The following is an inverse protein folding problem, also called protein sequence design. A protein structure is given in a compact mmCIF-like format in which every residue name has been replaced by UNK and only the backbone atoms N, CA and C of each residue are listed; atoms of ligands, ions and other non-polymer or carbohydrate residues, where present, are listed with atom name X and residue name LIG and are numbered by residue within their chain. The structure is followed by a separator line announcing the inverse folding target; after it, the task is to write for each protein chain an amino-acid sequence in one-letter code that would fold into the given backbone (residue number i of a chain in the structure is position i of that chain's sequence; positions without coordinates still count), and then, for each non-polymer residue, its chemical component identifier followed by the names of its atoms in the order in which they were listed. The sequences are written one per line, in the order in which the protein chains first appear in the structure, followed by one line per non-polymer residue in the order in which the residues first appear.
data_IF_075831605839
#
_entry.id   IF_075831605839
#
_cell.length_a   1.000
_cell.length_b   1.000
_cell.length_c   1.000
_cell.angle_alpha   90.00
_cell.angle_beta   90.00
_cell.angle_gamma   90.00
#
_symmetry.space_group_name_H-M   'P 1'
#
loop_
_entity.id
_entity.type
_entity.pdbx_description
1 polymer ?
#
# COMPACT_ATOMS: atom_id res chain seq x y z
N UNK A 1 8.91 11.08 -23.16
CA UNK A 1 9.76 11.52 -22.04
C UNK A 1 10.15 10.99 -21.16
N UNK A 2 11.39 10.39 -21.12
CA UNK A 2 12.34 9.19 -20.11
C UNK A 2 12.38 9.31 -18.77
N UNK A 3 11.55 8.86 -17.87
CA UNK A 3 11.49 8.27 -16.25
C UNK A 3 11.79 7.67 -16.04
N UNK A 4 13.20 7.86 -14.82
CA UNK A 4 13.39 7.01 -14.67
C UNK A 4 12.58 6.47 -12.86
N UNK A 5 12.31 5.28 -12.84
CA UNK A 5 11.15 5.34 -11.32
C UNK A 5 12.03 4.26 -10.44
N UNK A 6 12.43 4.88 -9.45
CA UNK A 6 13.31 4.51 -8.35
C UNK A 6 12.80 3.54 -7.09
N UNK A 7 12.65 2.48 -7.14
CA UNK A 7 12.37 2.15 -5.38
C UNK A 7 13.38 0.82 -4.75
N UNK A 8 12.72 0.94 -3.63
CA UNK A 8 13.72 0.29 -2.69
C UNK A 8 13.46 -1.35 -2.73
N UNK A 9 11.69 -1.85 -3.05
CA UNK A 9 11.82 -3.36 -3.31
C UNK A 9 11.23 -3.29 -4.85
N UNK A 10 11.10 -4.97 -5.31
CA UNK A 10 10.63 -5.38 -6.45
C UNK A 10 8.89 -5.76 -6.16
N UNK A 11 8.75 -6.01 -7.75
CA UNK A 11 7.55 -6.15 -8.13
C UNK A 11 6.48 -6.40 -6.83
N UNK A 12 7.40 -7.61 -6.38
CA UNK A 12 6.53 -8.83 -5.15
C UNK A 12 6.13 -7.90 -4.08
N UNK A 13 6.49 -6.53 -3.89
CA UNK A 13 6.23 -5.86 -2.32
C UNK A 13 5.09 -4.79 -3.24
N UNK A 14 3.55 -4.58 -2.19
CA UNK A 14 2.53 -3.92 -3.11
C UNK A 14 2.98 -1.98 -3.46
N UNK A 15 4.05 -1.53 -2.64
CA UNK A 15 4.46 -0.24 -2.72
C UNK A 15 5.16 -0.42 -4.34
N UNK A 16 5.89 -0.30 -4.56
CA UNK A 16 6.29 -1.28 -6.02
C UNK A 16 5.38 -1.22 -7.13
N UNK A 17 4.90 -2.28 -6.73
CA UNK A 17 3.78 -2.69 -7.63
C UNK A 17 2.34 -1.71 -7.80
N UNK A 18 1.93 -1.47 -6.79
CA UNK A 18 0.79 -0.39 -7.09
C UNK A 18 1.58 1.08 -7.13
N UNK A 19 2.32 1.60 -6.98
CA UNK A 19 2.85 3.01 -7.08
C UNK A 19 3.66 2.80 -8.79
N UNK A 20 4.56 1.78 -9.46
CA UNK A 20 5.34 2.66 -10.40
C UNK A 20 4.99 1.20 -11.32
N UNK A 21 4.99 0.01 -11.11
CA UNK A 21 4.95 -1.19 -11.72
C UNK A 21 3.54 -1.17 -12.96
N UNK A 22 2.61 -0.95 -12.72
CA UNK A 22 1.23 -0.86 -12.99
C UNK A 22 1.15 0.40 -13.97
N UNK A 23 1.75 1.46 -13.52
CA UNK A 23 1.95 2.47 -14.36
C UNK A 23 2.56 2.79 -15.47
N UNK A 24 3.28 1.38 -15.72
CA UNK A 24 4.59 1.34 -16.77
C UNK A 24 3.70 1.69 -18.05
N UNK A 25 2.40 1.02 -18.31
CA UNK A 25 1.59 0.56 -19.52
C UNK A 25 0.81 1.53 -19.64
N UNK A 26 0.08 2.52 -18.77
CA UNK A 26 -0.67 3.46 -18.91
C UNK A 26 0.24 4.86 -19.04
N UNK A 27 1.09 5.43 -18.42
CA UNK A 27 2.07 6.25 -18.79
C UNK A 27 2.29 6.21 -20.26
N UNK A 28 3.17 5.17 -20.63
CA UNK A 28 3.53 4.55 -21.85
C UNK A 28 2.28 5.72 -22.69
N UNK A 29 0.88 5.17 -23.25
CA UNK A 29 0.10 5.42 -22.91
C UNK A 29 0.13 7.34 -23.86
N UNK A 30 0.56 7.47 -22.76
CA UNK A 30 0.88 9.24 -22.41
C UNK A 30 1.91 9.79 -22.81
N UNK A 31 2.68 8.69 -23.64
CA UNK A 31 3.60 9.08 -24.44
C UNK A 31 4.85 9.51 -23.52
N UNK A 32 4.95 8.73 -22.39
CA UNK A 32 6.18 9.35 -20.71
C UNK A 32 6.67 7.30 -20.69
N UNK A 33 7.81 7.12 -20.90
CA UNK A 33 8.61 5.87 -20.52
C UNK A 33 9.17 6.14 -19.20
N UNK A 34 8.52 5.11 -18.28
CA UNK A 34 8.73 4.94 -17.39
C UNK A 34 9.48 3.28 -17.21
N UNK A 35 11.02 3.37 -16.66
CA UNK A 35 11.72 2.18 -16.45
C UNK A 35 12.32 2.30 -14.93
N UNK A 36 11.48 1.27 -14.13
CA UNK A 36 11.29 1.13 -12.83
C UNK A 36 12.91 0.30 -12.77
N UNK A 37 13.23 0.46 -11.45
CA UNK A 37 14.34 0.04 -10.94
C UNK A 37 14.44 -0.14 -9.46
N UNK A 38 13.98 -1.23 -9.09
CA UNK A 38 14.28 -1.36 -7.35
C UNK A 38 15.50 -2.05 -6.82
N UNK A 39 15.91 -1.37 -5.62
CA UNK A 39 17.46 -1.83 -5.17
C UNK A 39 17.61 -3.15 -4.95
N UNK A 40 16.75 -4.11 -3.98
CA UNK A 40 16.59 -5.11 -4.16
C UNK A 40 15.97 -5.56 -5.17
N UNK A 41 16.21 -7.26 -5.44
CA UNK A 41 15.91 -8.16 -6.08
C UNK A 41 14.76 -9.03 -5.65
N UNK A 42 13.97 -9.88 -6.26
CA UNK A 42 13.22 -11.02 -5.44
C UNK A 42 13.85 -11.55 -4.29
N UNK A 43 14.53 -12.39 -4.74
CA UNK A 43 15.76 -13.12 -3.67
C UNK A 43 16.05 -12.27 -2.65
N UNK A 44 16.65 -11.28 -2.48
CA UNK A 44 16.76 -10.25 -1.14
C UNK A 44 16.14 -9.85 0.09
N UNK A 45 14.45 -9.98 -1.39
CA UNK A 45 13.70 -9.20 -0.59
C UNK A 45 12.93 -10.23 0.11
N UNK A 46 12.69 -11.57 -0.33
CA UNK A 46 12.18 -12.46 0.97
C UNK A 46 13.10 -13.12 1.98
N UNK A 47 14.23 -12.96 1.55
CA UNK A 47 15.36 -13.34 2.87
C UNK A 47 15.47 -12.00 3.93
N UNK A 48 15.07 -11.04 3.40
CA UNK A 48 15.20 -9.75 3.83
C UNK A 48 14.91 -9.28 5.91
N UNK A 49 13.78 -10.34 5.74
CA UNK A 49 13.26 -10.56 6.98
C UNK A 49 13.82 -11.79 7.77
N UNK A 50 14.44 -12.74 7.61
CA UNK A 50 14.82 -13.99 7.44
C UNK A 50 16.04 -13.97 8.98
N UNK A 51 16.05 -13.77 10.23
CA UNK A 51 17.43 -14.06 10.74
C UNK A 51 18.36 -14.78 10.40
N UNK A 52 18.31 -15.56 10.45
CA UNK A 52 19.06 -16.75 9.78
C UNK A 52 19.88 -16.48 8.38
N UNK A 53 19.38 -15.78 7.46
CA UNK A 53 19.92 -15.10 6.21
C UNK A 53 20.67 -14.53 6.42
N UNK A 54 21.26 -13.44 7.64
CA UNK A 54 21.78 -12.33 7.46
C UNK A 54 23.19 -12.25 6.52
N UNK A 55 23.95 -13.31 6.86
CA UNK A 55 25.45 -13.11 5.57
C UNK A 55 25.24 -12.79 4.10
N UNK A 56 23.72 -13.63 3.92
CA UNK A 56 22.95 -13.50 2.34
C UNK A 56 22.55 -12.17 2.05
N UNK A 57 21.87 -11.75 3.45
CA UNK A 57 21.30 -10.31 3.22
C UNK A 57 22.77 -9.13 3.28
N UNK A 58 23.42 -8.61 4.15
CA UNK A 58 24.74 -8.13 3.94
C UNK A 58 25.01 -8.33 2.31
N UNK A 59 25.36 -9.55 1.70
CA UNK A 59 26.26 -9.47 0.17
C UNK A 59 24.88 -9.52 -0.56
N UNK A 60 23.85 -9.27 -0.33
CA UNK A 60 22.76 -8.94 -1.09
C UNK A 60 22.39 -7.14 -1.25
N UNK A 61 22.81 -6.49 -0.10
CA UNK A 61 23.00 -5.29 0.20
C UNK A 61 23.83 -5.07 -1.07
N UNK A 62 24.98 -5.67 -0.64
CA UNK A 62 26.48 -4.58 -1.26
C UNK A 62 25.97 -4.98 -2.89
N UNK A 63 25.51 -6.11 -3.19
CA UNK A 63 25.64 -6.12 -4.75
C UNK A 63 24.68 -5.33 -5.28
N UNK A 64 23.10 -5.27 -3.91
CA UNK A 64 22.43 -4.17 -4.60
C UNK A 64 22.57 -2.38 -4.56
N UNK A 65 23.38 -2.13 -3.64
CA UNK A 65 24.23 -1.09 -3.57
C UNK A 65 25.40 -0.70 -5.39
N UNK A 66 26.10 -1.60 -5.44
CA UNK A 66 26.78 -1.43 -6.79
C UNK A 66 26.27 -1.51 -7.75
N UNK A 67 24.64 -2.23 -7.65
CA UNK A 67 23.96 -2.06 -9.11
C UNK A 67 22.96 -0.96 -9.33
N UNK A 68 22.81 -0.32 -8.04
CA UNK A 68 22.62 1.12 -7.62
C UNK A 68 23.32 2.01 -8.55
N UNK A 69 24.47 2.05 -8.04
CA UNK A 69 25.79 2.90 -8.29
C UNK A 69 25.28 3.03 -10.31
N UNK A 70 25.40 1.65 -10.80
CA UNK A 70 25.28 1.48 -12.43
C UNK A 70 23.92 2.49 -12.41
N UNK A 71 23.17 2.55 -11.87
CA UNK A 71 21.62 2.91 -12.13
C UNK A 71 21.90 4.41 -12.58
N UNK A 72 23.00 5.70 -11.82
CA UNK A 72 23.59 6.63 -11.80
C UNK A 72 23.44 6.97 -13.39
N UNK A 73 24.40 6.22 -13.98
CA UNK A 73 24.28 5.87 -15.43
C UNK A 73 23.36 6.58 -16.27
N UNK A 74 21.98 5.94 -15.86
CA UNK A 74 20.74 6.20 -16.69
C UNK A 74 20.51 7.58 -16.25
N UNK A 75 21.37 8.31 -15.75
CA UNK A 75 20.57 9.83 -15.16
C UNK A 75 20.49 10.60 -16.04
N UNK A 76 21.77 10.35 -17.41
CA UNK A 76 22.42 11.08 -17.76
C UNK A 76 21.39 11.21 -19.03
N UNK A 77 20.59 10.28 -19.58
CA UNK A 77 19.24 10.07 -20.24
C UNK A 77 18.02 10.04 -20.25
N UNK A 78 17.58 10.85 -18.65
CA UNK A 78 16.91 10.48 -17.86
C UNK A 78 15.88 12.11 -17.65
N UNK A 79 15.00 12.37 -18.55
CA UNK A 79 14.26 13.16 -18.11
C UNK A 79 13.62 14.19 -16.98
N UNK A 80 13.07 13.18 -16.08
CA UNK A 80 12.94 13.16 -14.81
C UNK A 80 12.97 11.76 -13.74
N UNK A 81 13.25 11.71 -12.70
CA UNK A 81 13.37 10.77 -11.94
C UNK A 81 12.17 10.92 -10.67
N UNK A 82 11.72 9.46 -10.58
CA UNK A 82 10.08 9.43 -9.96
C UNK A 82 10.96 8.14 -8.59
N UNK A 83 11.11 8.80 -7.43
CA UNK A 83 11.45 7.98 -6.32
C UNK A 83 10.17 7.68 -5.71
N UNK A 84 10.18 6.50 -5.36
CA UNK A 84 9.13 6.04 -4.64
C UNK A 84 9.65 5.58 -3.19
N UNK A 85 9.36 6.52 -2.33
CA UNK A 85 9.64 6.44 -0.93
C UNK A 85 11.72 6.56 -0.93
N UNK A 86 12.26 5.83 -1.43
CA UNK A 86 13.51 6.19 -1.02
C UNK A 86 14.24 5.49 -2.62
N UNK A 87 15.74 5.82 -2.87
CA UNK A 87 16.23 4.95 -3.70
C UNK A 87 17.09 3.47 -3.19
N UNK A 88 17.24 3.62 -1.83
CA UNK A 88 18.23 2.51 -1.21
C UNK A 88 17.77 2.71 0.14
N UNK A 89 17.23 1.52 0.52
CA UNK A 89 16.88 1.05 1.87
C UNK A 89 17.28 1.62 3.21
N UNK A 90 18.71 1.63 3.23
CA UNK A 90 19.91 1.93 4.39
C UNK A 90 20.67 3.47 3.65
N UNK A 91 20.79 3.83 4.67
CA UNK A 91 22.27 4.63 4.45
C UNK A 91 21.34 6.04 4.00
N UNK A 92 22.40 7.00 3.44
CA UNK A 92 21.89 8.47 3.41
C UNK A 92 21.39 8.69 1.99
N UNK A 93 20.54 9.43 1.23
CA UNK A 93 19.86 9.90 0.23
C UNK A 93 20.86 9.97 -0.88
N UNK A 94 22.06 9.34 -0.97
CA UNK A 94 23.49 9.69 -1.97
C UNK A 94 22.93 9.88 -3.75
N UNK A 95 22.30 8.86 -4.28
CA UNK A 95 21.51 8.69 -5.27
C UNK A 95 20.68 9.57 -5.95
N UNK A 96 19.67 10.04 -4.89
CA UNK A 96 18.82 11.79 -5.02
C UNK A 96 19.54 12.59 -5.05
N UNK A 97 20.58 12.98 -3.99
CA UNK A 97 21.41 14.06 -4.14
C UNK A 97 22.20 13.81 -5.33
N UNK A 98 22.31 12.83 -5.84
CA UNK A 98 23.44 12.93 -7.44
C UNK A 98 22.36 13.36 -8.44
N UNK A 99 21.09 12.61 -8.34
CA UNK A 99 20.43 13.10 -9.60
C UNK A 99 19.98 14.55 -9.51
N UNK A 100 19.27 15.10 -8.02
CA UNK A 100 19.46 16.78 -8.13
C UNK A 100 20.39 17.46 -7.71
N UNK A 101 21.57 17.20 -7.70
CA UNK A 101 22.67 18.37 -7.11
C UNK A 101 23.62 17.81 -8.34
N UNK A 102 24.14 17.24 -9.14
CA UNK A 102 25.46 16.71 -9.83
C UNK A 102 24.56 16.84 -11.55
N UNK A 103 23.68 16.09 -11.46
CA UNK A 103 22.93 15.46 -12.92
C UNK A 103 21.60 16.68 -12.96
N UNK A 104 21.79 17.56 -12.28
CA UNK A 104 20.15 18.92 -12.08
C UNK A 104 18.87 18.23 -12.59
N UNK A 105 18.55 16.80 -12.59
CA UNK A 105 17.63 16.06 -12.97
C UNK A 105 16.76 16.50 -11.96
N UNK A 106 14.97 16.92 -12.85
CA UNK A 106 13.78 17.13 -11.84
C UNK A 106 13.85 15.82 -10.90
N UNK A 107 12.93 15.92 -9.79
CA UNK A 107 13.07 14.76 -8.79
C UNK A 107 11.02 14.96 -8.51
N UNK A 108 10.38 14.48 -8.53
CA UNK A 108 9.41 13.47 -8.65
C UNK A 108 9.93 13.00 -7.05
N UNK A 109 8.97 13.16 -5.95
CA UNK A 109 9.17 12.04 -4.64
C UNK A 109 7.72 11.30 -4.72
N UNK A 110 7.64 10.53 -4.22
CA UNK A 110 6.42 9.45 -4.20
C UNK A 110 6.21 8.95 -2.56
N UNK A 111 5.42 9.51 -2.82
CA UNK A 111 4.78 8.72 -0.52
C UNK A 111 3.55 8.65 -0.61
N UNK A 112 3.57 6.80 -0.62
CA UNK A 112 2.20 6.25 -0.02
C UNK A 112 2.30 5.71 1.24
N UNK A 113 3.08 6.14 1.99
CA UNK A 113 2.96 5.70 3.72
C UNK A 113 4.23 6.42 4.32
N UNK A 114 3.46 6.91 5.90
CA UNK A 114 3.95 7.91 6.76
C UNK A 114 5.56 7.00 6.82
N UNK A 115 6.30 7.16 5.60
CA UNK A 115 7.89 6.70 5.99
C UNK A 115 9.16 7.60 6.46
N UNK A 116 8.15 9.17 6.81
CA UNK A 116 9.00 9.67 8.19
C UNK A 116 8.70 9.69 9.37
N UNK A 117 7.94 8.75 9.97
CA UNK A 117 7.60 8.19 11.10
C UNK A 117 8.72 6.55 11.96
N UNK A 118 9.54 7.53 12.51
CA UNK A 118 10.35 6.10 12.83
C UNK A 118 9.91 5.25 13.48
N UNK A 119 10.36 4.19 13.30
CA UNK A 119 10.03 3.00 14.02
C UNK A 119 11.08 1.64 14.46
N UNK A 120 11.40 0.94 15.06
CA UNK A 120 12.35 0.22 15.60
C UNK A 120 11.70 -1.42 14.73
N UNK A 121 12.77 -1.87 14.51
CA UNK A 121 12.77 -2.79 13.24
C UNK A 121 12.55 -4.10 14.32
N UNK A 122 11.08 -4.85 13.84
CA UNK A 122 11.42 -6.15 14.88
C UNK A 122 12.49 -6.94 14.50
N UNK A 123 13.06 -7.50 13.33
CA UNK A 123 14.09 -8.23 12.88
C UNK A 123 15.15 -7.66 13.00
N UNK A 124 15.62 -6.51 12.86
CA UNK A 124 17.25 -5.62 13.03
C UNK A 124 17.22 -4.81 14.43
N UNK A 125 16.02 -4.66 15.34
CA UNK A 125 16.25 -4.00 16.64
C UNK A 125 16.62 -2.52 15.96
N UNK A 126 17.24 -1.91 17.24
CA UNK A 126 18.21 -0.53 17.52
C UNK A 126 18.81 -0.69 15.97
N UNK A 127 19.60 -1.34 15.71
CA UNK A 127 20.87 -1.47 14.62
C UNK A 127 20.08 -0.83 12.94
N UNK A 128 18.82 -1.33 13.21
CA UNK A 128 17.82 -1.50 11.79
C UNK A 128 17.34 -0.37 12.01
N UNK A 129 17.23 0.54 12.93
CA UNK A 129 16.70 1.73 13.01
C UNK A 129 17.79 2.55 12.85
N UNK A 130 18.86 2.56 12.93
CA UNK A 130 19.96 3.52 13.07
C UNK A 130 20.46 3.64 11.76
N UNK A 131 20.65 2.42 10.73
CA UNK A 131 20.95 2.23 9.26
C UNK A 131 20.01 2.64 8.42
N UNK A 132 18.48 2.54 8.72
CA UNK A 132 17.50 3.32 7.95
C UNK A 132 17.53 4.47 7.55
N UNK A 133 18.23 5.23 8.56
CA UNK A 133 18.22 6.66 8.48
C UNK A 133 16.88 7.98 7.90
N UNK A 134 15.87 7.88 8.63
CA UNK A 134 14.48 8.09 8.91
C UNK A 134 14.74 9.38 8.39
N UNK A 135 15.58 10.42 9.16
CA UNK A 135 15.39 11.87 8.33
C UNK A 135 15.61 11.93 7.04
N UNK A 136 16.53 11.17 6.54
CA UNK A 136 16.36 11.42 4.94
C UNK A 136 14.72 11.76 4.24
N UNK A 137 14.10 11.19 4.87
CA UNK A 137 12.68 11.66 4.22
C UNK A 137 12.26 12.69 3.82
N UNK A 138 12.62 13.51 4.87
CA UNK A 138 12.73 15.19 4.76
C UNK A 138 13.75 15.99 4.08
N UNK A 139 14.78 15.76 3.56
CA UNK A 139 15.78 15.74 2.83
C UNK A 139 15.30 15.57 1.12
N UNK A 140 14.43 14.16 1.22
CA UNK A 140 14.02 13.73 -0.03
C UNK A 140 12.57 14.89 -0.50
N UNK A 141 11.90 15.43 0.67
CA UNK A 141 10.94 15.99 0.73
C UNK A 141 11.59 17.53 0.12
N UNK A 142 12.33 17.93 0.51
CA UNK A 142 12.58 19.33 0.19
C UNK A 142 13.92 19.55 -0.95
N UNK A 143 14.28 17.87 -1.43
CA UNK A 143 14.77 18.45 -3.05
C UNK A 143 13.55 17.95 -3.77
N UNK A 144 12.68 17.06 -3.74
CA UNK A 144 11.81 16.99 -4.68
C UNK A 144 11.13 18.28 -5.32
N UNK A 145 11.13 18.66 -6.63
CA UNK A 145 10.33 19.77 -7.38
C UNK A 145 8.54 19.40 -7.16
N UNK A 146 8.11 18.52 -7.04
CA UNK A 146 6.83 17.92 -6.51
C UNK A 146 6.65 16.42 -5.87
N UNK A 147 5.80 16.52 -4.80
CA UNK A 147 5.72 15.49 -3.87
C UNK A 147 4.18 14.41 -4.30
N UNK A 148 4.61 13.38 -4.60
CA UNK A 148 2.86 13.05 -4.93
C UNK A 148 2.63 11.73 -3.45
N UNK A 149 1.71 12.24 -2.88
CA UNK A 149 0.86 11.70 -1.76
C UNK A 149 0.08 10.65 -1.78
N UNK A 150 -0.14 9.91 -0.99
CA UNK A 150 -1.25 8.75 -0.79
C UNK A 150 -2.18 9.15 -0.45
N UNK A 151 -2.15 10.15 0.16
CA UNK A 151 -3.89 10.55 1.26
C UNK A 151 -3.12 12.00 1.62
N UNK A 152 -4.06 12.81 2.51
CA UNK A 152 -4.29 14.05 3.01
C UNK A 152 -3.12 14.56 4.07
N UNK A 153 -3.07 13.40 4.88
CA UNK A 153 -2.12 13.20 6.28
C UNK A 153 -0.53 13.39 5.61
N UNK A 154 -0.21 12.54 4.69
CA UNK A 154 1.12 13.05 3.75
C UNK A 154 1.19 14.20 3.66
N UNK A 155 -0.08 14.46 2.27
CA UNK A 155 0.75 15.84 1.48
C UNK A 155 0.55 17.34 2.82
N UNK A 156 0.12 16.95 3.97
CA UNK A 156 0.03 18.33 4.92
C UNK A 156 1.54 18.41 5.70
N UNK A 157 2.01 16.33 5.53
CA UNK A 157 3.55 16.52 6.41
C UNK A 157 4.47 17.19 5.68
N UNK A 158 4.13 16.85 4.01
CA UNK A 158 5.09 17.25 2.83
C UNK A 158 5.12 18.63 2.56
N UNK A 159 3.92 19.41 2.96
CA UNK A 159 3.22 21.36 2.58
C UNK A 159 4.28 21.60 4.17
N UNK A 160 4.28 21.51 4.99
CA UNK A 160 4.86 21.57 6.26
C UNK A 160 6.11 21.71 6.21
N UNK A 161 7.07 21.00 5.27
CA UNK A 161 8.12 20.90 4.81
C UNK A 161 9.02 21.83 3.76
N UNK A 162 7.83 22.96 3.04
CA UNK A 162 7.89 23.24 1.89
C UNK A 162 7.62 22.56 0.65
N UNK A 163 7.05 21.33 0.58
CA UNK A 163 6.66 21.29 -0.81
C UNK A 163 5.71 21.10 -1.65
N UNK A 164 5.82 21.12 -2.81
CA UNK A 164 4.83 21.40 -3.66
C UNK A 164 4.09 19.55 -4.06
N UNK A 165 2.44 19.72 -3.76
CA UNK A 165 2.03 18.34 -3.31
C UNK A 165 1.23 18.19 -4.32
N UNK A 166 0.93 16.27 -4.57
CA UNK A 166 -0.04 16.10 -5.18
C UNK A 166 -0.93 14.98 -4.63
N UNK A 167 -1.75 14.76 -4.15
CA UNK A 167 -2.33 13.73 -4.28
C UNK A 167 -2.80 12.96 -5.23
N UNK A 168 -1.97 11.53 -5.27
CA UNK A 168 -2.38 10.48 -5.95
C UNK A 168 -2.42 9.38 -5.13
N UNK A 169 -3.99 8.56 -4.93
CA UNK A 169 -4.07 7.43 -3.58
C UNK A 169 -3.49 6.10 -4.57
N UNK A 170 -2.79 5.36 -3.93
CA UNK A 170 -2.58 3.91 -4.17
C UNK A 170 -3.88 3.29 -4.42
N UNK A 171 -3.65 2.84 -5.60
CA UNK A 171 -4.61 2.32 -6.75
C UNK A 171 -4.65 1.09 -7.39
N UNK A 172 -5.85 0.79 -7.76
CA UNK A 172 -5.50 -0.71 -8.30
C UNK A 172 -6.28 -1.07 -9.80
N UNK A 173 -5.69 -1.66 -10.76
CA UNK A 173 -6.08 -1.65 -11.80
C UNK A 173 -7.64 -2.22 -11.80
N UNK A 174 -8.87 -1.97 -12.40
CA UNK A 174 -10.11 -2.00 -11.92
C UNK A 174 -10.23 -2.76 -13.45
N UNK A 175 -9.63 -3.15 -14.41
CA UNK A 175 -9.97 -4.19 -15.08
C UNK A 175 -9.43 -5.63 -14.95
N UNK A 176 -8.46 -5.60 -13.61
CA UNK A 176 -7.92 -6.50 -13.33
C UNK A 176 -8.66 -7.26 -12.29
N UNK A 177 -8.75 -6.07 -11.09
CA UNK A 177 -9.53 -6.11 -9.77
C UNK A 177 -11.31 -6.47 -10.41
N UNK A 178 -11.69 -7.36 -10.86
CA UNK A 178 -13.44 -7.52 -10.82
C UNK A 178 -14.34 -8.45 -10.65
N UNK A 179 -15.43 -7.83 -9.78
CA UNK A 179 -16.33 -8.68 -9.63
C UNK A 179 -16.55 -9.96 -9.83
N UNK A 180 -16.05 -11.17 -9.30
CA UNK A 180 -16.86 -12.35 -8.80
C UNK A 180 -18.35 -12.98 -9.18
N UNK A 181 -19.08 -13.75 -9.91
CA UNK A 181 -20.42 -14.15 -9.43
C UNK A 181 -20.40 -14.65 -8.06
N UNK A 182 -21.27 -14.22 -7.58
CA UNK A 182 -21.90 -14.29 -6.45
C UNK A 182 -22.21 -16.28 -6.47
N UNK A 183 -21.26 -16.68 -5.57
CA UNK A 183 -21.91 -18.11 -5.28
C UNK A 183 -22.93 -17.92 -3.98
N UNK A 184 -24.28 -19.00 -4.29
CA UNK A 184 -25.20 -18.62 -3.12
C UNK A 184 -25.00 -20.10 -2.32
N UNK A 185 -24.21 -20.63 -2.48
CA UNK A 185 -24.32 -21.64 -1.74
C UNK A 185 -22.90 -22.05 -1.10
N UNK A 186 -23.40 -21.85 0.61
CA UNK A 186 -22.40 -21.82 0.95
C UNK A 186 -22.18 -21.10 2.52
N UNK A 187 -21.58 -20.98 3.25
CA UNK A 187 -21.40 -20.37 4.54
C UNK A 187 -20.80 -18.96 4.03
N UNK A 188 -21.41 -17.77 4.36
CA UNK A 188 -20.45 -16.22 4.53
C UNK A 188 -19.40 -16.20 4.55
N UNK A 189 -18.30 -15.70 3.66
CA UNK A 189 -16.76 -15.71 4.08
C UNK A 189 -16.68 -14.29 4.85
N UNK A 190 -15.95 -14.14 5.78
CA UNK A 190 -15.16 -12.85 6.52
C UNK A 190 -13.77 -13.06 6.05
N UNK A 191 -13.15 -11.88 4.97
CA UNK A 191 -11.77 -11.92 4.37
C UNK A 191 -11.42 -10.72 4.95
N UNK A 192 -9.58 -11.65 5.56
CA UNK A 192 -8.85 -10.40 5.44
C UNK A 192 -7.53 -10.76 5.06
N UNK A 193 -6.52 -10.26 3.74
CA UNK A 193 -5.17 -9.88 3.68
C UNK A 193 -4.60 -8.57 4.30
N UNK A 194 -3.49 -9.40 4.87
CA UNK A 194 -2.42 -8.37 4.92
C UNK A 194 -1.10 -9.17 5.32
N UNK A 195 -0.38 -8.22 6.52
CA UNK A 195 0.81 -8.70 6.37
C UNK A 195 1.01 -8.88 7.68
N UNK A 196 2.04 -9.88 8.37
CA UNK A 196 2.49 -10.10 9.73
C UNK A 196 2.35 -8.92 11.10
N UNK A 197 2.82 -7.74 10.35
CA UNK A 197 3.07 -6.60 10.98
C UNK A 197 1.73 -5.74 11.14
N UNK A 198 0.21 -6.39 10.41
CA UNK A 198 -0.84 -5.72 10.55
C UNK A 198 -2.23 -6.81 11.13
N UNK A 199 -1.84 -8.03 10.75
CA UNK A 199 -2.17 -8.92 11.62
C UNK A 199 -2.24 -8.90 12.96
N UNK A 200 -1.26 -7.99 14.01
CA UNK A 200 -2.57 -7.77 15.53
C UNK A 200 -3.63 -6.79 15.34
N UNK A 201 -4.29 -5.83 14.66
CA UNK A 201 -5.29 -5.56 14.11
C UNK A 201 -6.38 -6.58 14.17
N UNK A 202 -6.28 -7.58 13.04
CA UNK A 202 -6.80 -8.45 12.95
C UNK A 202 -7.36 -9.04 14.31
N UNK A 203 -6.38 -9.43 14.68
CA UNK A 203 -6.11 -10.25 16.56
C UNK A 203 -6.87 -9.35 17.49
N UNK A 204 -7.04 -7.86 17.31
CA UNK A 204 -8.03 -7.35 18.20
C UNK A 204 -9.32 -7.81 18.21
N UNK A 205 -9.76 -7.88 16.82
CA UNK A 205 -11.28 -8.56 17.07
C UNK A 205 -11.79 -9.76 16.80
N UNK A 206 -10.86 -10.58 17.04
CA UNK A 206 -10.98 -12.56 17.82
C UNK A 206 -12.05 -12.26 18.80
N UNK A 207 -12.42 -11.77 19.80
CA UNK A 207 -13.34 -11.61 20.39
C UNK A 207 -14.63 -11.56 19.88
N UNK A 208 -14.93 -10.50 19.18
CA UNK A 208 -16.31 -10.28 18.27
C UNK A 208 -16.26 -11.53 17.44
N UNK A 209 -15.86 -11.58 16.98
CA UNK A 209 -15.51 -13.03 15.84
C UNK A 209 -15.65 -14.55 16.67
N UNK A 210 -15.69 -14.55 18.06
CA UNK A 210 -16.32 -15.93 18.72
C UNK A 210 -17.39 -15.80 19.67
N UNK A 211 -17.88 -13.99 19.45
CA UNK A 211 -19.20 -13.92 19.84
C UNK A 211 -20.16 -14.35 19.09
N UNK A 212 -19.88 -13.83 17.52
CA UNK A 212 -20.41 -14.29 16.56
C UNK A 212 -20.42 -15.22 15.82
N UNK A 213 -19.41 -16.40 16.21
CA UNK A 213 -20.02 -17.52 15.89
C UNK A 213 -20.88 -18.33 17.30
N UNK A 214 -21.51 -17.87 18.37
CA UNK A 214 -22.18 -18.10 18.50
C UNK A 214 -23.61 -18.13 18.24
N UNK A 215 -23.92 -17.02 17.22
CA UNK A 215 -25.25 -17.14 17.05
C UNK A 215 -25.56 -17.53 14.93
N UNK A 216 -24.23 -16.83 14.29
CA UNK A 216 -23.69 -16.65 13.19
C UNK A 216 -23.38 -18.23 13.38
N UNK A 217 -23.66 -18.56 11.22
CA UNK A 217 -22.94 -19.54 10.59
C UNK A 217 -21.64 -18.90 9.96
N UNK A 218 -20.53 -18.63 9.92
CA UNK A 218 -19.66 -18.13 9.08
C UNK A 218 -17.95 -18.52 8.50
N UNK A 219 -17.52 -18.54 7.58
CA UNK A 219 -15.91 -19.02 7.47
C UNK A 219 -14.85 -17.45 7.19
N UNK A 220 -14.13 -17.56 8.41
CA UNK A 220 -12.39 -16.58 7.73
C UNK A 220 -11.99 -17.26 7.60
N UNK A 221 -10.84 -16.30 6.49
CA UNK A 221 -10.41 -16.58 5.67
C UNK A 221 -9.02 -15.43 5.48
N UNK A 222 -8.09 -15.82 6.20
CA UNK A 222 -6.90 -14.79 6.45
C UNK A 222 -5.84 -15.28 5.49
N UNK A 223 -5.39 -14.23 4.78
CA UNK A 223 -4.23 -14.01 3.85
C UNK A 223 -3.36 -13.29 4.30
N UNK A 224 -1.59 -14.06 4.76
CA UNK A 224 -0.64 -13.50 4.37
C UNK A 224 -0.46 -13.42 6.02
N UNK A 225 -0.82 -13.73 7.14
CA UNK A 225 -0.78 -13.22 8.26
C UNK A 225 0.40 -13.78 8.84
N UNK A 226 1.31 -14.08 8.20
CA UNK A 226 2.94 -14.88 8.63
C UNK A 226 2.69 -15.82 9.77
N UNK A 227 2.07 -16.18 10.04
CA UNK A 227 1.74 -17.34 11.02
C UNK A 227 1.25 -18.53 10.30
N UNK A 228 1.79 -19.93 10.95
CA UNK A 228 0.96 -21.04 9.97
C UNK A 228 0.01 -21.62 10.29
N UNK A 229 -0.42 -20.97 11.39
CA UNK A 229 -2.04 -21.86 12.19
C UNK A 229 -2.34 -20.68 12.80
N UNK A 230 -3.65 -19.67 12.75
CA UNK A 230 -4.33 -18.81 13.00
C UNK A 230 -5.79 -19.81 13.51
N UNK A 231 -5.98 -19.72 14.98
CA UNK A 231 -6.97 -20.80 15.29
C UNK A 231 -8.41 -19.72 16.11
N UNK A 232 -9.65 -19.62 15.88
CA UNK A 232 -10.11 -18.53 16.57
C UNK A 232 -11.71 -19.69 16.75
N UNK A 233 -11.40 -19.55 18.19
CA UNK A 233 -12.73 -20.29 18.95
C UNK A 233 -14.05 -20.43 18.49
N UNK A 234 -14.79 -21.59 18.07
CA UNK A 234 -15.96 -21.51 17.52
C UNK A 234 -16.03 -20.88 15.93
N UNK A 235 -14.64 -20.99 15.43
CA UNK A 235 -14.77 -20.15 13.67
C UNK A 235 -14.28 -21.27 13.16
N UNK A 236 -15.08 -21.18 12.10
CA UNK A 236 -14.10 -22.18 10.75
C UNK A 236 -12.91 -21.16 10.44
N UNK A 237 -11.65 -21.71 10.00
CA UNK A 237 -10.73 -20.69 9.51
C UNK A 237 -9.68 -21.20 8.83
N UNK A 238 -9.80 -20.61 7.19
CA UNK A 238 -8.39 -20.47 6.60
C UNK A 238 -7.71 -19.96 6.59
N UNK A 239 -6.42 -20.33 6.51
CA UNK A 239 -5.20 -19.55 6.62
C UNK A 239 -4.29 -20.15 5.45
N UNK A 240 -4.29 -18.64 4.72
CA UNK A 240 -3.40 -18.77 3.40
C UNK A 240 -2.16 -17.86 3.55
N UNK A 241 -1.02 -18.37 3.42
CA UNK A 241 -0.04 -17.88 2.35
C UNK A 241 -0.20 -16.57 1.61
N UNK A 242 0.18 -15.35 1.71
CA UNK A 242 0.06 -14.31 0.33
C UNK A 242 0.73 -14.76 -1.24
N UNK A 243 0.18 -14.82 -2.24
CA UNK A 243 0.94 -15.17 -3.35
C UNK A 243 0.26 -14.50 -4.60
N UNK A 244 1.10 -13.68 -4.84
CA UNK A 244 0.74 -12.48 -5.97
C UNK A 244 -0.27 -13.17 -7.20
N UNK A 245 0.10 -14.24 -7.41
CA UNK A 245 -0.56 -14.75 -8.59
C UNK A 245 -1.97 -15.17 -8.44
N UNK A 246 -2.27 -15.18 -7.23
CA UNK A 246 -3.60 -15.49 -6.45
C UNK A 246 -4.32 -14.41 -5.33
N UNK A 247 -3.45 -13.45 -5.54
CA UNK A 247 -4.15 -11.88 -4.73
C UNK A 247 -5.50 -11.50 -4.99
N UNK A 248 -5.91 -11.52 -6.36
CA UNK A 248 -7.12 -11.50 -6.85
C UNK A 248 -8.04 -12.20 -6.44
N UNK A 249 -8.10 -13.36 -6.93
CA UNK A 249 -8.74 -14.40 -6.43
C UNK A 249 -8.95 -14.86 -5.12
N UNK A 250 -8.16 -14.53 -4.24
CA UNK A 250 -8.34 -14.53 -2.81
C UNK A 250 -9.39 -13.39 -2.32
N UNK A 251 -9.33 -11.83 -3.03
CA UNK A 251 -10.32 -10.86 -2.52
C UNK A 251 -11.39 -11.43 -3.01
N UNK A 252 -11.65 -12.36 -4.41
CA UNK A 252 -13.02 -12.89 -5.17
C UNK A 252 -13.42 -13.85 -4.34
N UNK A 253 -12.61 -14.28 -3.42
CA UNK A 253 -13.26 -15.45 -2.40
C UNK A 253 -13.74 -14.52 -1.15
N UNK A 254 -14.18 -14.01 -1.00
CA UNK A 254 -14.47 -12.98 0.54
C UNK A 254 -15.71 -12.40 -0.33
N UNK A 255 -17.16 -12.87 0.80
CA UNK A 255 -18.10 -12.13 1.00
C UNK A 255 -18.36 -10.67 1.52
N UNK A 256 -17.17 -10.39 2.71
CA UNK A 256 -17.03 -9.24 3.21
C UNK A 256 -16.00 -8.99 3.97
N UNK A 257 -14.98 -7.94 3.49
CA UNK A 257 -14.18 -7.75 3.71
C UNK A 257 -13.75 -7.00 5.23
N UNK A 258 -12.31 -7.32 5.58
CA UNK A 258 -12.24 -7.00 7.61
C UNK A 258 -11.12 -5.98 7.09
N UNK A 259 -11.17 -4.68 7.89
CA UNK A 259 -10.04 -3.41 7.75
C UNK A 259 -10.13 -3.19 9.07
N UNK A 260 -9.97 -3.88 10.26
CA UNK A 260 -9.38 -3.04 11.43
C UNK A 260 -8.21 -2.62 11.33
N UNK A 261 -7.82 -1.37 11.91
CA UNK A 261 -6.81 -0.54 12.58
C UNK A 261 -7.00 -0.02 13.76
N UNK A 262 -6.23 -0.53 14.78
CA UNK A 262 -6.36 -0.34 15.96
C UNK A 262 -4.98 1.10 16.28
N UNK A 263 -5.94 2.17 16.24
CA UNK A 263 -4.96 3.21 16.90
C UNK A 263 -3.82 2.86 17.61
N UNK A 264 -4.20 2.68 19.05
CA UNK A 264 -3.27 2.65 19.99
C UNK A 264 -2.37 1.25 20.01
N UNK A 265 -2.28 0.52 18.65
CA UNK A 265 -0.83 -0.40 18.93
C UNK A 265 0.17 -0.03 18.10
N UNK A 266 -0.13 1.39 17.33
CA UNK A 266 0.88 1.98 17.11
C UNK A 266 0.77 3.53 16.92
N UNK A 267 2.19 4.29 17.13
CA UNK A 267 1.83 5.65 16.60
C UNK A 267 0.50 6.36 16.12
N UNK A 268 0.08 7.53 16.62
CA UNK A 268 -1.15 7.92 15.87
C UNK A 268 -0.52 8.41 14.54
N UNK A 269 0.30 9.14 14.42
CA UNK A 269 0.99 9.81 13.24
C UNK A 269 0.97 8.69 11.99
N UNK A 270 1.51 7.26 12.30
CA UNK A 270 1.96 6.12 11.54
C UNK A 270 0.69 5.71 10.90
N UNK A 271 -0.61 5.51 11.97
CA UNK A 271 -1.54 5.29 11.52
C UNK A 271 -2.46 5.63 10.48
N UNK A 272 -2.49 7.22 11.00
CA UNK A 272 -2.78 8.77 9.78
C UNK A 272 -2.45 8.59 8.75
N UNK A 273 -0.73 7.85 8.92
CA UNK A 273 -0.37 7.77 6.81
C UNK A 273 -0.84 6.72 6.16
N UNK A 274 -1.64 5.51 6.85
CA UNK A 274 -2.33 4.47 5.81
C UNK A 274 -2.51 4.64 5.21
N UNK A 275 -2.51 4.20 3.89
CA UNK A 275 -2.96 4.37 2.34
C UNK A 275 -4.42 3.94 2.31
N UNK A 276 -5.02 3.26 3.09
CA UNK A 276 -6.30 2.75 2.93
C UNK A 276 -6.76 1.96 1.43
N UNK A 277 -5.58 1.37 1.50
CA UNK A 277 -5.80 0.42 -0.01
C UNK A 277 -6.61 -0.61 -0.30
N UNK A 278 -7.16 -1.50 1.43
CA UNK A 278 -7.95 -2.74 1.27
C UNK A 278 -9.03 -2.12 1.05
N UNK A 279 -9.47 -0.91 1.26
CA UNK A 279 -10.84 -0.48 1.09
C UNK A 279 -11.02 -0.54 -0.33
N UNK A 280 -10.11 0.19 -1.01
CA UNK A 280 -10.03 0.29 -2.49
C UNK A 280 -10.15 -1.42 -3.04
N UNK A 281 -9.19 -2.29 -2.59
CA UNK A 281 -9.03 -3.51 -3.06
C UNK A 281 -10.58 -3.83 -3.00
N UNK A 282 -11.40 -3.99 -2.03
CA UNK A 282 -12.79 -4.56 -1.31
C UNK A 282 -13.39 -3.63 -2.42
N UNK A 283 -13.26 -2.32 -2.41
CA UNK A 283 -14.47 -2.34 -2.96
C UNK A 283 -14.50 -2.43 -4.86
N UNK A 284 -13.25 -2.43 -5.45
CA UNK A 284 -12.95 -2.62 -6.58
C UNK A 284 -13.38 -4.56 -6.84
N UNK A 285 -13.09 -5.45 -6.28
CA UNK A 285 -13.93 -6.54 -6.47
C UNK A 285 -15.12 -6.18 -6.13
N UNK A 286 -16.58 -5.27 -5.53
CA UNK A 286 -17.48 -4.84 -5.60
C UNK A 286 -17.97 -5.92 -4.15
N UNK A 287 -17.65 -6.12 -2.87
CA UNK A 287 -17.37 -6.16 -1.69
C UNK A 287 -17.96 -5.60 -0.89
N UNK A 288 -18.36 -5.64 -0.10
CA UNK A 288 -18.83 -4.68 0.98
C UNK A 288 -17.49 -4.93 2.30
N UNK A 289 -17.53 -4.13 2.87
CA UNK A 289 -16.30 -4.10 4.32
C UNK A 289 -16.62 -2.64 5.35
N UNK A 290 -15.99 -3.71 6.58
CA UNK A 290 -15.84 -2.86 7.83
C UNK A 290 -14.80 -2.14 7.66
N UNK A 291 -14.43 -1.04 8.11
CA UNK A 291 -13.15 -0.60 8.87
C UNK A 291 -13.19 0.17 9.72
N UNK A 292 -11.97 0.28 10.47
CA UNK A 292 -11.96 1.36 11.47
C UNK A 292 -11.75 2.66 10.75
N UNK A 293 -12.06 4.30 11.25
CA UNK A 293 -11.94 5.17 10.26
C UNK A 293 -10.69 6.06 10.59
N UNK A 294 -9.54 4.83 10.09
CA UNK A 294 -8.56 5.77 10.91
C UNK A 294 -7.57 6.27 9.21
N UNK A 295 -6.75 7.36 9.75
CA UNK A 295 -6.28 7.70 8.03
C UNK A 295 -7.04 7.50 7.05
N UNK A 296 -6.65 7.63 5.87
CA UNK A 296 -7.45 7.45 4.33
C UNK A 296 -8.65 6.29 4.48
N UNK A 297 -8.36 5.40 4.98
CA UNK A 297 -9.84 4.69 5.37
C UNK A 297 -11.24 5.68 6.16
N UNK A 298 -11.08 6.27 6.78
CA UNK A 298 -11.87 7.49 6.76
C UNK A 298 -12.37 7.76 5.86
N UNK A 299 -11.24 8.38 4.62
CA UNK A 299 -11.90 9.53 4.04
C UNK A 299 -12.09 8.30 2.23
N UNK A 300 -11.78 7.16 2.07
CA UNK A 300 -12.37 6.51 1.31
C UNK A 300 -13.74 6.01 0.87
N UNK A 301 -14.59 6.00 0.44
CA UNK A 301 -15.78 5.75 0.01
C UNK A 301 -17.05 6.70 0.89
N UNK A 302 -18.25 6.35 1.14
CA UNK A 302 -18.87 6.94 2.03
C UNK A 302 -19.37 6.12 2.82
N UNK A 303 -19.62 5.90 4.28
CA UNK A 303 -20.23 4.70 4.75
C UNK A 303 -21.63 4.88 5.58
N UNK A 304 -22.11 3.85 5.20
CA UNK A 304 -23.58 3.45 4.89
C UNK A 304 -24.34 3.41 3.45
N UNK A 305 -23.21 3.39 2.92
CA UNK A 305 -23.51 3.54 1.01
C UNK A 305 -22.35 2.56 0.70
N UNK A 306 -21.25 2.62 0.87
CA UNK A 306 -20.03 2.01 0.00
C UNK A 306 -19.61 0.95 1.22
N UNK A 307 -19.45 1.00 2.77
CA UNK A 307 -19.12 0.46 3.68
C UNK A 307 -19.72 0.69 4.91
N UNK A 308 -19.39 -0.06 5.82
CA UNK A 308 -19.35 0.42 7.38
C UNK A 308 -18.41 0.71 7.94
N UNK A 309 -18.21 1.82 8.95
CA UNK A 309 -17.23 2.02 10.27
C UNK A 309 -17.64 1.15 10.86
N UNK A 310 -16.38 0.61 12.13
CA UNK A 310 -16.58 0.16 13.37
C UNK A 310 -15.43 0.61 14.24
N UNK A 311 -15.54 0.77 15.47
CA UNK A 311 -14.36 1.50 16.33
C UNK A 311 -14.37 0.53 17.69
N UNK A 312 -15.28 -0.17 18.18
CA UNK A 312 -15.66 -0.16 19.34
C UNK A 312 -16.31 -2.22 18.69
N UNK A 313 -15.57 -3.25 19.83
CA UNK A 313 -15.96 -4.29 20.00
C UNK A 313 -17.92 -4.54 19.40
N UNK A 314 -18.52 -3.74 20.27
CA UNK A 314 -20.12 -3.99 19.87
C UNK A 314 -20.51 -3.05 18.44
N UNK A 315 -19.72 -1.97 17.59
CA UNK A 315 -19.95 -1.89 16.66
C UNK A 315 -19.25 -2.84 15.33
N UNK A 316 -18.06 -3.46 15.71
CA UNK A 316 -18.01 -4.54 15.10
C UNK A 316 -18.86 -5.67 15.25
N UNK A 317 -19.50 -6.01 16.26
CA UNK A 317 -20.30 -7.01 16.43
C UNK A 317 -21.93 -6.83 15.38
N UNK A 318 -22.62 -5.68 15.74
CA UNK A 318 -23.82 -4.94 15.14
C UNK A 318 -24.06 -5.09 13.85
N UNK A 319 -22.64 -4.67 13.22
CA UNK A 319 -22.40 -4.98 11.97
C UNK A 319 -22.09 -5.71 10.81
N UNK A 320 -21.18 -7.17 11.82
CA UNK A 320 -20.91 -7.98 11.37
C UNK A 320 -22.48 -9.18 11.25
N UNK A 321 -23.17 -9.02 12.39
CA UNK A 321 -24.56 -8.98 12.36
C UNK A 321 -25.02 -8.91 10.72
N UNK A 322 -25.16 -7.79 10.67
CA UNK A 322 -26.46 -6.90 9.92
C UNK A 322 -25.64 -7.47 8.29
N UNK A 323 -24.80 -7.88 7.82
CA UNK A 323 -24.21 -7.90 7.27
C UNK A 323 -24.25 -9.39 6.62
N UNK A 324 -23.99 -10.31 7.75
CA UNK A 324 -24.18 -11.82 7.66
C UNK A 324 -25.17 -12.24 7.42
N UNK A 325 -26.46 -11.04 7.64
CA UNK A 325 -28.10 -11.36 8.09
C UNK A 325 -28.27 -10.98 6.64
N UNK A 326 -28.39 -9.60 6.21
CA UNK A 326 -28.60 -9.12 5.04
C UNK A 326 -28.04 -9.36 3.29
N UNK A 327 -28.50 -10.26 2.75
CA UNK A 327 -27.54 -10.51 1.00
C UNK A 327 -27.80 -9.59 0.40
N UNK A 328 -28.96 -8.53 0.02
CA UNK A 328 -29.15 -7.69 -0.25
C UNK A 328 -28.63 -5.84 -0.33
N UNK A 329 -28.60 -6.26 0.95
CA UNK A 329 -27.68 -4.78 1.88
C UNK A 329 -25.67 -5.23 1.04
N UNK A 330 -25.33 -6.51 1.10
CA UNK A 330 -24.38 -6.75 0.93
C UNK A 330 -24.08 -6.62 -0.68
N UNK A 331 -25.06 -6.51 -1.55
CA UNK A 331 -24.90 -6.59 -2.57
C UNK A 331 -25.02 -5.04 -2.86
N UNK A 332 -26.01 -4.31 -2.64
CA UNK A 332 -25.73 -2.86 -2.63
C UNK A 332 -24.74 -2.07 -2.02
N UNK A 333 -24.20 -2.37 -1.31
CA UNK A 333 -23.05 -1.67 -0.41
C UNK A 333 -21.93 -2.11 -1.85
N UNK A 334 -21.23 -3.29 -1.65
CA UNK A 334 -20.83 -4.01 -2.87
C UNK A 334 -20.68 -3.02 -4.15
N UNK A 335 -22.19 -3.29 -4.95
CA UNK A 335 -21.92 -1.92 -6.34
C UNK A 335 -22.11 -1.02 -6.15
N UNK A 336 -22.22 -0.20 -4.89
CA UNK A 336 -22.14 1.15 -4.77
C UNK A 336 -20.26 1.64 -4.54
N UNK A 337 -19.80 0.50 -3.95
CA UNK A 337 -18.36 0.11 -3.61
C UNK A 337 -17.47 0.18 -5.11
N UNK A 338 -18.17 -0.87 -5.68
CA UNK A 338 -17.36 -1.09 -6.93
C UNK A 338 -17.42 0.37 -8.56
N UNK A 339 -18.70 0.60 -8.10
CA UNK A 339 -19.19 2.40 -8.94
C UNK A 339 -18.28 3.66 -8.50
N UNK A 340 -17.94 3.55 -6.99
CA UNK A 340 -16.99 4.44 -6.85
C UNK A 340 -15.31 4.63 -7.05
N UNK A 341 -14.91 3.19 -6.72
CA UNK A 341 -13.55 2.70 -7.06
C UNK A 341 -13.63 3.10 -9.03
N UNK A 342 -14.22 3.01 -9.34
CA UNK A 342 -14.08 2.90 -10.70
C UNK A 342 -13.69 4.26 -10.93
N UNK A 343 -14.72 5.15 -10.65
CA UNK A 343 -14.75 6.24 -10.82
C UNK A 343 -13.38 7.23 -10.16
N UNK A 344 -13.62 6.70 -9.36
CA UNK A 344 -12.30 7.64 -8.44
C UNK A 344 -11.07 7.17 -8.09
N UNK A 345 -10.67 6.18 -7.80
CA UNK A 345 -9.34 5.16 -8.06
C UNK A 345 -9.24 4.08 -8.85
N UNK A 346 -9.53 4.20 -10.05
CA UNK A 346 -9.12 3.19 -10.80
C UNK A 346 -7.52 3.74 -11.31
N UNK A 347 -6.94 3.09 -11.93
CA UNK A 347 -5.38 3.03 -12.85
C UNK A 347 -5.83 4.43 -13.27
N UNK A 348 -6.72 4.49 -14.52
CA UNK A 348 -6.53 5.23 -15.70
C UNK A 348 -6.71 6.75 -15.20
N UNK A 349 -7.51 6.91 -14.27
CA UNK A 349 -7.57 8.15 -13.61
C UNK A 349 -6.55 8.61 -13.24
N UNK A 350 -5.95 7.63 -12.53
CA UNK A 350 -4.48 7.96 -11.50
C UNK A 350 -3.31 8.45 -12.41
N UNK A 351 -3.77 7.21 -13.88
CA UNK A 351 -2.62 7.91 -14.25
C UNK A 351 -2.25 9.04 -14.81
N UNK A 352 -2.90 9.91 -15.51
CA UNK A 352 -3.21 11.06 -15.74
C UNK A 352 -2.91 12.32 -14.85
N UNK A 353 -3.31 12.00 -13.48
CA UNK A 353 -2.76 12.75 -12.64
C UNK A 353 -1.10 12.75 -12.50
N UNK A 354 -0.87 11.48 -12.67
CA UNK A 354 0.79 10.69 -12.05
C UNK A 354 1.34 11.67 -13.46
N UNK A 355 0.64 12.00 -15.02
CA UNK A 355 1.37 11.61 -15.70
C UNK A 355 1.60 13.83 -15.92
N UNK A 356 0.65 14.68 -15.55
CA UNK A 356 0.40 15.89 -15.37
C UNK A 356 1.97 16.59 -13.96
N UNK A 357 2.01 15.72 -13.30
CA UNK A 357 2.84 15.78 -11.83
C UNK A 357 4.06 15.99 -12.46
N UNK A 358 4.58 14.65 -13.27
CA UNK A 358 5.97 14.43 -14.00
C UNK A 358 6.13 15.19 -15.17
N UNK A 359 5.21 15.86 -15.80
CA UNK A 359 5.65 17.01 -16.61
C UNK A 359 5.45 18.36 -16.41
N UNK A 360 4.67 18.52 -15.34
CA UNK A 360 4.92 19.65 -14.32
C UNK A 360 6.21 19.72 -13.59
N UNK A 361 6.85 19.04 -12.88
CA UNK A 361 8.09 18.81 -12.79
C UNK A 361 9.65 19.00 -13.53
N UNK A 362 9.23 18.72 -14.76
CA UNK A 362 9.92 18.71 -16.16
C UNK A 362 10.17 20.33 -16.50
N UNK A 363 9.24 20.89 -16.81
CA UNK A 363 8.80 22.03 -16.99
C UNK A 363 9.38 22.97 -16.07
N UNK A 364 9.28 23.11 -14.96
CA UNK A 364 9.73 24.21 -13.39
C UNK A 364 11.10 24.28 -14.08
N UNK A 365 12.12 22.75 -14.09
CA UNK A 365 13.28 23.19 -13.79
C UNK A 365 14.03 23.61 -15.40
N UNK A 366 13.47 23.78 -16.56
CA UNK A 366 13.78 24.45 -17.68
C UNK A 366 13.51 26.04 -17.45
N UNK A 367 12.88 26.61 -16.70
CA UNK A 367 12.56 27.87 -16.53
C UNK A 367 13.44 28.06 -15.39
N UNK A 368 14.08 28.00 -14.81
CA UNK A 368 15.26 28.20 -13.54
C UNK A 368 16.57 27.58 -13.90
#
# INVERSE_FOLDING_TARGET
MNVLGLSSYPVEAAATRYRLEQFVGPLADRGITLTVRPFLDSKAFEMLYQRHALPYTLLALVKSGLRRLKDVLLLSQTDVVLVQREAMLFGPPLIEWLAVRVFKRPMVLDLDDATYVSYTSPTYGRLGKALKWFSKTDDLIQWADIVTCGNHAIAEYAKSKGATTRIIPTVVDTDVFVPKPHKSDGPVVLGWIGTHSTFPYLRAIFPVLQDLAKTHRFKMKIVGAGTDQTNIPGVEVENLEWNLKREVEDFQSFDIGLYPIDPSLYAENWAAGKSGFKAIQYMAIGIPYIAAPVGAAAEIGEAGVTHFHATTNHEWLQTLELLLSDPALRQTLGAAGRRHVVERYSLSAQADKLARALREASCDRKAS
#
